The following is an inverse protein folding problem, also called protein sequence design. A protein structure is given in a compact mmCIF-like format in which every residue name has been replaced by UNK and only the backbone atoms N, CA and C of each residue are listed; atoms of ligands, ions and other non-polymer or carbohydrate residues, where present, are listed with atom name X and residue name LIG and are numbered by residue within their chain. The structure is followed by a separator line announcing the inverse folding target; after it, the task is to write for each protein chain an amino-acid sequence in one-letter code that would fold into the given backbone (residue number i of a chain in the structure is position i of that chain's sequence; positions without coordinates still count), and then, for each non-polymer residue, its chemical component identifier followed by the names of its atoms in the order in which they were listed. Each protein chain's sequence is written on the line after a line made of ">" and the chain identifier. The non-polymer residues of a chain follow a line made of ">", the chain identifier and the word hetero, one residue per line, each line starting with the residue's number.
data_IF_911457828940
#
_entry.id   IF_911457828940
#
_cell.length_a   1.000
_cell.length_b   1.000
_cell.length_c   1.000
_cell.angle_alpha   90.00
_cell.angle_beta   90.00
_cell.angle_gamma   90.00
#
_symmetry.space_group_name_H-M   'P 1'
#
loop_
_entity.id
_entity.type
_entity.pdbx_description
1 polymer ?
#
# COMPACT_ATOMS: atom_id res chain seq x y z
N UNK A 1 1.63 -3.09 13.24
CA UNK A 1 0.72 -3.87 14.08
C UNK A 1 0.46 -5.47 13.72
N UNK A 2 0.61 -5.78 14.80
CA UNK A 2 0.36 -7.26 14.92
C UNK A 2 -0.87 -7.60 16.18
N UNK A 3 -1.78 -8.23 15.42
CA UNK A 3 -2.94 -8.63 17.06
C UNK A 3 -2.73 -10.41 16.84
N UNK A 4 -3.08 -10.51 17.88
CA UNK A 4 -3.28 -12.52 18.05
C UNK A 4 -4.46 -12.72 19.32
N UNK A 5 -5.18 -13.56 19.44
CA UNK A 5 -5.73 -14.18 20.20
C UNK A 5 -5.30 -15.56 21.12
N UNK A 6 -3.66 -16.03 20.39
CA UNK A 6 -3.15 -16.44 21.15
C UNK A 6 -1.69 -16.10 22.32
N UNK A 7 -1.77 -16.24 23.27
CA UNK A 7 -1.05 -15.46 24.50
C UNK A 7 0.43 -15.75 24.37
N UNK A 8 0.23 -17.27 24.28
CA UNK A 8 2.05 -18.11 23.95
C UNK A 8 2.90 -16.80 22.68
N UNK A 9 1.83 -16.67 21.36
CA UNK A 9 2.86 -15.84 20.57
C UNK A 9 2.58 -14.55 20.74
N UNK A 10 1.54 -13.79 21.55
CA UNK A 10 2.08 -12.97 21.76
C UNK A 10 3.07 -12.42 22.70
N UNK A 11 3.49 -13.50 23.41
CA UNK A 11 4.79 -13.11 24.56
C UNK A 11 6.06 -13.73 23.67
N UNK A 12 5.36 -13.98 22.89
CA UNK A 12 6.99 -14.42 21.59
C UNK A 12 6.98 -13.30 21.21
N UNK A 13 6.10 -12.61 20.63
CA UNK A 13 6.53 -11.70 19.58
C UNK A 13 6.75 -9.72 20.15
N UNK A 14 6.55 -10.57 21.62
CA UNK A 14 7.04 -9.33 22.62
C UNK A 14 8.26 -9.21 22.98
N UNK A 15 9.11 -10.57 23.21
CA UNK A 15 10.17 -10.59 23.23
C UNK A 15 10.86 -10.22 21.94
N UNK A 16 10.74 -10.85 21.13
CA UNK A 16 11.40 -10.87 19.95
C UNK A 16 11.47 -9.32 19.29
N UNK A 17 10.37 -8.45 19.50
CA UNK A 17 10.50 -6.88 19.10
C UNK A 17 11.52 -6.01 20.02
N UNK A 18 12.12 -6.58 21.52
CA UNK A 18 13.16 -6.24 22.65
C UNK A 18 13.83 -7.05 22.39
N UNK A 19 15.11 -7.34 21.12
CA UNK A 19 16.27 -8.01 21.01
C UNK A 19 16.28 -9.41 21.45
N UNK A 20 15.03 -9.86 22.05
CA UNK A 20 14.34 -10.96 22.51
C UNK A 20 15.04 -11.49 24.28
N UNK A 21 14.77 -10.08 24.88
CA UNK A 21 15.23 -10.59 26.24
C UNK A 21 13.67 -10.62 27.05
N UNK A 22 13.89 -11.11 28.39
CA UNK A 22 12.61 -11.75 28.78
C UNK A 22 12.53 -10.42 29.87
N UNK A 23 11.29 -9.72 30.05
CA UNK A 23 11.41 -8.48 30.80
C UNK A 23 10.54 -9.00 31.96
N UNK A 24 9.83 -10.23 32.30
CA UNK A 24 9.24 -9.96 32.91
C UNK A 24 9.34 -11.81 33.66
N UNK A 25 10.06 -11.78 34.44
CA UNK A 25 10.24 -12.68 36.34
C UNK A 25 10.60 -11.83 37.15
N UNK A 26 10.31 -11.63 37.52
CA UNK A 26 10.23 -10.58 38.86
C UNK A 26 10.64 -11.85 40.24
N UNK A 27 10.37 -12.29 39.98
CA UNK A 27 10.79 -13.80 40.87
C UNK A 27 12.73 -14.46 40.76
N UNK A 28 12.96 -13.46 39.53
CA UNK A 28 14.08 -14.46 39.37
C UNK A 28 15.48 -13.11 39.66
N UNK A 29 15.96 -13.32 41.04
CA UNK A 29 16.60 -11.91 40.89
C UNK A 29 18.17 -11.95 40.09
N UNK A 30 18.52 -12.90 39.95
CA UNK A 30 19.82 -12.95 38.85
C UNK A 30 19.23 -12.86 37.06
N UNK A 31 18.18 -12.54 37.03
CA UNK A 31 18.44 -11.60 35.24
C UNK A 31 18.83 -10.81 35.15
N UNK A 32 19.82 -10.77 34.05
CA UNK A 32 20.67 -9.55 33.97
C UNK A 32 19.60 -8.61 32.87
N UNK A 33 19.41 -7.29 33.20
CA UNK A 33 18.46 -6.77 32.17
C UNK A 33 18.83 -6.78 30.50
N UNK A 34 19.92 -7.45 29.91
CA UNK A 34 20.15 -7.26 28.72
C UNK A 34 20.93 -8.86 28.35
N UNK A 35 20.02 -9.76 29.45
CA UNK A 35 20.26 -11.50 28.62
C UNK A 35 19.07 -11.70 27.95
N UNK A 36 19.28 -12.37 26.73
CA UNK A 36 18.26 -12.69 25.58
C UNK A 36 18.97 -14.23 25.43
N UNK A 37 17.64 -15.36 24.84
CA UNK A 37 17.81 -16.39 24.61
C UNK A 37 16.64 -16.41 23.66
N UNK A 38 16.36 -15.67 22.95
CA UNK A 38 16.21 -15.75 21.21
C UNK A 38 16.95 -14.79 20.62
N UNK A 39 17.28 -14.94 19.66
CA UNK A 39 17.40 -14.27 18.50
C UNK A 39 16.59 -12.69 18.15
N UNK A 40 16.77 -11.82 18.52
CA UNK A 40 15.59 -10.55 18.65
C UNK A 40 15.37 -9.51 17.79
N UNK A 41 14.65 -8.22 17.02
CA UNK A 41 15.41 -7.37 16.73
C UNK A 41 14.94 -5.90 17.44
N UNK A 42 15.42 -5.20 17.36
CA UNK A 42 14.88 -3.43 17.71
C UNK A 42 13.75 -3.37 16.73
N UNK A 43 12.19 -3.36 17.45
CA UNK A 43 11.24 -3.05 17.04
C UNK A 43 10.82 -2.16 17.92
N UNK A 44 10.69 -1.45 18.29
CA UNK A 44 9.95 -0.40 19.01
C UNK A 44 9.25 0.67 17.83
N UNK A 45 8.21 1.22 18.42
CA UNK A 45 7.70 2.14 18.47
C UNK A 45 7.82 3.45 19.48
N UNK A 46 8.47 4.37 18.57
CA UNK A 46 9.55 5.66 19.34
C UNK A 46 7.99 6.74 19.48
N UNK A 47 7.53 7.03 20.80
CA UNK A 47 6.65 8.23 21.50
C UNK A 47 6.65 9.37 20.22
N UNK A 48 7.62 9.63 19.61
CA UNK A 48 7.06 11.17 18.71
C UNK A 48 6.25 10.21 17.66
N UNK A 49 6.74 9.47 17.16
CA UNK A 49 6.16 8.68 15.78
C UNK A 49 4.94 7.77 16.43
N UNK A 50 4.45 7.62 17.57
CA UNK A 50 2.97 7.03 18.75
C UNK A 50 2.23 7.97 18.71
N UNK A 51 2.62 9.60 18.83
CA UNK A 51 2.01 11.20 19.05
C UNK A 51 1.17 11.03 17.16
N UNK A 52 2.14 11.09 16.50
CA UNK A 52 1.99 11.76 15.18
C UNK A 52 0.51 10.54 14.79
N UNK A 53 1.07 9.30 15.00
CA UNK A 53 0.27 8.42 14.72
C UNK A 53 -1.70 8.65 15.69
N UNK A 54 -1.26 9.12 16.64
CA UNK A 54 -2.63 9.01 17.32
C UNK A 54 -3.26 10.25 16.73
N UNK A 55 -2.55 11.69 16.33
CA UNK A 55 -2.87 12.74 15.72
C UNK A 55 -3.92 12.31 13.87
N UNK A 56 -3.10 11.28 13.52
CA UNK A 56 -3.50 11.25 12.24
C UNK A 56 -4.64 10.13 12.19
N UNK A 57 -4.82 9.18 13.65
CA UNK A 57 -5.99 8.08 13.65
C UNK A 57 -7.41 9.17 13.99
N UNK A 58 -7.14 10.41 14.80
CA UNK A 58 -8.48 10.96 14.78
C UNK A 58 -8.94 11.73 13.94
N UNK A 59 -8.18 11.92 12.37
CA UNK A 59 -8.54 12.24 11.17
C UNK A 59 -8.72 11.05 10.20
N UNK A 60 -8.76 10.01 10.63
CA UNK A 60 -8.73 8.79 9.52
C UNK A 60 -9.90 8.90 8.99
N UNK A 61 -10.89 8.95 9.55
CA UNK A 61 -12.14 8.45 8.94
C UNK A 61 -12.90 9.03 8.07
N UNK A 62 -12.36 10.88 8.45
CA UNK A 62 -12.80 11.74 7.76
C UNK A 62 -11.82 11.50 6.12
N UNK A 63 -10.46 11.56 6.20
CA UNK A 63 -9.94 11.18 5.35
C UNK A 63 -10.02 10.16 4.46
N UNK A 64 -10.58 8.98 4.80
CA UNK A 64 -10.90 7.75 4.21
C UNK A 64 -12.24 8.15 3.34
N UNK A 65 -13.19 8.91 4.45
CA UNK A 65 -14.39 9.00 3.26
C UNK A 65 -14.27 10.58 2.10
N UNK A 66 -13.12 11.00 2.59
CA UNK A 66 -12.69 11.93 1.67
C UNK A 66 -12.04 11.08 0.24
N UNK A 67 -11.34 10.52 0.41
CA UNK A 67 -10.66 9.34 -0.49
C UNK A 67 -11.74 8.85 -1.21
N UNK A 68 -12.45 8.27 -0.61
CA UNK A 68 -13.94 7.49 -0.83
C UNK A 68 -15.07 8.56 -1.65
N UNK A 69 -14.84 9.81 -1.60
CA UNK A 69 -15.55 10.85 -2.71
C UNK A 69 -14.82 10.99 -3.94
N UNK A 70 -13.47 11.18 -3.71
CA UNK A 70 -12.41 11.66 -4.54
C UNK A 70 -12.32 10.54 -5.36
N UNK A 71 -12.54 9.11 -5.12
CA UNK A 71 -12.58 7.86 -6.19
C UNK A 71 -13.54 8.34 -7.17
N UNK A 72 -14.93 8.10 -6.66
CA UNK A 72 -15.84 8.40 -7.18
C UNK A 72 -15.68 9.76 -8.78
N UNK A 73 -15.26 10.80 -8.56
CA UNK A 73 -14.87 11.54 -9.44
C UNK A 73 -13.81 11.13 -10.48
N UNK A 74 -13.15 9.87 -9.92
CA UNK A 74 -11.96 9.39 -10.80
C UNK A 74 -12.70 8.44 -11.45
N UNK A 75 -13.12 7.70 -10.79
CA UNK A 75 -14.20 6.23 -11.48
C UNK A 75 -15.02 6.86 -12.52
N UNK A 76 -16.02 8.47 -12.49
CA UNK A 76 -16.47 9.18 -13.32
C UNK A 76 -15.79 9.48 -14.57
N UNK A 77 -14.84 9.87 -14.52
CA UNK A 77 -13.70 10.85 -15.48
C UNK A 77 -12.91 9.40 -16.01
N UNK A 78 -12.89 7.75 -15.44
CA UNK A 78 -12.32 6.81 -16.39
C UNK A 78 -13.41 6.82 -17.05
N UNK A 79 -14.69 6.09 -16.58
CA UNK A 79 -15.62 5.89 -17.61
C UNK A 79 -15.70 6.36 -18.38
N UNK A 80 -15.60 7.99 -18.37
CA UNK A 80 -15.97 9.29 -19.39
C UNK A 80 -14.65 9.08 -20.86
N UNK A 81 -13.52 8.53 -20.13
CA UNK A 81 -12.68 8.28 -21.11
C UNK A 81 -12.55 6.84 -21.51
N UNK A 82 -13.05 5.88 -21.15
CA UNK A 82 -13.13 4.52 -21.39
C UNK A 82 -11.41 3.58 -21.22
N UNK A 83 -11.60 4.11 -19.71
CA UNK A 83 -10.04 3.58 -19.12
C UNK A 83 -10.55 3.04 -18.73
N UNK A 84 -10.61 1.40 -18.12
CA UNK A 84 -10.65 0.50 -17.05
C UNK A 84 -9.64 1.32 -15.93
N UNK A 85 -10.55 0.86 -14.26
CA UNK A 85 -10.10 1.10 -13.12
C UNK A 85 -10.45 -0.39 -12.42
N UNK A 86 -10.23 -0.48 -11.03
CA UNK A 86 -10.68 -1.93 -10.57
C UNK A 86 -11.96 -1.02 -9.96
N UNK A 87 -12.57 -1.82 -10.19
CA UNK A 87 -13.99 -2.04 -9.43
C UNK A 87 -14.00 -2.07 -7.92
N UNK A 88 -15.28 -1.43 -7.59
CA UNK A 88 -15.61 -1.67 -5.95
C UNK A 88 -16.88 -2.52 -6.55
N UNK A 89 -16.64 -3.66 -5.59
CA UNK A 89 -17.39 -5.00 -5.09
C UNK A 89 -18.70 -4.41 -4.34
N UNK A 90 -20.02 -4.64 -4.53
CA UNK A 90 -21.15 -4.88 -3.89
C UNK A 90 -21.10 -5.41 -2.69
N UNK A 91 -21.08 -4.60 -1.71
CA UNK A 91 -20.95 -4.68 -0.24
C UNK A 91 -19.51 -4.19 0.45
N UNK A 92 -18.83 -4.02 0.18
CA UNK A 92 -17.65 -3.76 0.05
C UNK A 92 -17.00 -2.49 0.20
N UNK A 93 -16.27 -1.97 1.74
CA UNK A 93 -15.48 -0.84 1.45
C UNK A 93 -14.59 -0.59 1.22
N UNK A 94 -13.50 0.57 0.57
CA UNK A 94 -12.08 0.76 0.20
C UNK A 94 -12.02 2.19 0.15
N UNK A 95 -10.80 1.98 1.30
CA UNK A 95 -10.05 3.30 1.56
C UNK A 95 -9.61 3.97 0.98
N UNK A 96 -9.25 3.36 0.08
CA UNK A 96 -8.70 3.60 -1.57
C UNK A 96 -6.90 4.22 -0.85
N UNK A 97 -6.24 3.19 -0.79
CA UNK A 97 -4.34 3.93 -0.32
C UNK A 97 -4.27 4.86 -1.75
N UNK A 98 -4.45 3.85 -2.73
CA UNK A 98 -3.98 4.53 -4.08
C UNK A 98 -5.25 4.18 -4.83
N UNK A 99 -5.10 4.82 -6.33
CA UNK A 99 -6.03 4.92 -7.23
C UNK A 99 -5.23 4.04 -8.74
N UNK A 100 -6.28 2.69 -8.71
CA UNK A 100 -5.46 2.17 -10.05
C UNK A 100 -6.06 2.69 -11.28
N UNK A 101 -5.95 2.48 -12.35
CA UNK A 101 -6.17 2.96 -13.68
C UNK A 101 -5.37 1.18 -14.82
N UNK A 102 -5.92 0.60 -15.54
CA UNK A 102 -5.97 -0.16 -16.62
C UNK A 102 -5.33 -0.01 -17.72
N UNK A 103 -4.61 -0.39 -17.94
CA UNK A 103 -3.88 0.99 -19.61
C UNK A 103 -2.96 0.17 -20.41
N UNK A 104 -3.25 -0.57 -21.37
CA UNK A 104 -2.17 -0.51 -22.66
C UNK A 104 -1.01 0.07 -23.04
N UNK A 105 0.38 -0.23 -23.07
CA UNK A 105 1.35 0.98 -23.06
C UNK A 105 1.99 1.61 -22.29
N UNK A 106 1.25 1.03 -20.71
CA UNK A 106 1.31 1.74 -19.39
C UNK A 106 2.68 2.51 -19.53
N UNK A 107 3.88 2.21 -19.74
CA UNK A 107 5.35 2.63 -19.54
C UNK A 107 5.25 4.16 -20.35
N UNK A 108 4.59 3.42 -21.84
CA UNK A 108 4.24 5.10 -22.43
C UNK A 108 3.72 5.94 -22.01
N UNK A 109 2.75 5.78 -21.35
CA UNK A 109 1.62 6.51 -20.77
C UNK A 109 2.53 7.21 -19.93
N UNK A 110 2.96 6.42 -18.88
CA UNK A 110 3.80 6.74 -17.98
C UNK A 110 4.81 7.69 -17.98
N UNK A 111 5.64 7.58 -19.51
CA UNK A 111 6.82 8.63 -19.83
C UNK A 111 5.96 9.61 -20.56
N UNK A 112 4.58 10.09 -21.07
CA UNK A 112 4.18 10.84 -21.76
C UNK A 112 3.84 11.85 -20.66
N UNK A 113 3.07 11.03 -19.22
CA UNK A 113 2.29 11.94 -18.16
C UNK A 113 3.83 12.91 -17.79
N UNK A 114 5.13 12.11 -17.21
CA UNK A 114 6.08 12.49 -17.07
C UNK A 114 6.48 14.10 -17.23
N UNK A 115 6.40 14.17 -18.84
CA UNK A 115 6.71 15.09 -19.59
C UNK A 115 5.90 16.08 -19.17
N UNK A 116 4.41 15.98 -19.08
CA UNK A 116 3.92 17.04 -18.51
C UNK A 116 3.77 17.05 -16.90
N UNK A 117 4.79 16.87 -16.12
CA UNK A 117 5.19 16.81 -14.80
C UNK A 117 4.37 16.49 -13.97
N UNK A 118 3.54 15.02 -14.28
CA UNK A 118 2.66 14.50 -13.75
C UNK A 118 3.14 13.17 -13.29
N UNK A 119 3.22 12.72 -12.04
CA UNK A 119 3.83 11.93 -11.56
C UNK A 119 3.03 10.57 -11.87
N UNK A 120 3.71 9.60 -11.48
CA UNK A 120 2.47 8.10 -11.64
C UNK A 120 3.67 7.51 -11.13
N UNK A 121 2.56 6.30 -10.40
CA UNK A 121 4.06 4.99 -9.85
C UNK A 121 2.89 3.57 -10.55
N UNK A 122 4.01 2.68 -10.46
CA UNK A 122 3.46 1.18 -10.58
C UNK A 122 3.71 0.61 -8.96
N UNK A 123 2.18 -0.44 -8.92
CA UNK A 123 2.31 -0.77 -7.70
C UNK A 123 1.66 -2.46 -7.99
N UNK A 124 2.51 -3.13 -8.76
CA UNK A 124 4.08 -3.54 -8.82
C UNK A 124 4.49 -3.91 -9.99
N UNK A 125 5.57 -3.85 -10.24
CA UNK A 125 6.03 -4.04 -11.92
C UNK A 125 6.54 -5.62 -11.86
N UNK A 126 6.81 -5.78 -11.03
CA UNK A 126 7.06 -7.53 -11.14
C UNK A 126 6.45 -8.18 -9.59
N UNK A 127 5.59 -8.99 -9.94
CA UNK A 127 4.49 -9.85 -9.27
C UNK A 127 5.58 -10.59 -8.64
N UNK A 128 4.95 -10.97 -7.35
CA UNK A 128 5.35 -11.43 -5.85
C UNK A 128 6.09 -13.16 -6.25
N UNK A 129 4.99 -13.37 -7.00
CA UNK A 129 6.11 -15.18 -7.52
C UNK A 129 6.86 -15.06 -7.84
N UNK A 130 7.14 -14.17 -9.28
CA UNK A 130 8.40 -13.70 -10.40
C UNK A 130 9.27 -13.53 -9.19
N UNK A 131 9.46 -13.01 -8.20
CA UNK A 131 10.87 -12.31 -7.60
C UNK A 131 11.67 -13.33 -6.84
N UNK A 132 12.99 -12.67 -6.81
CA UNK A 132 13.64 -14.02 -6.70
C UNK A 132 13.65 -14.75 -5.00
N UNK A 133 13.30 -13.72 -4.45
CA UNK A 133 13.28 -13.87 -3.27
C UNK A 133 11.70 -15.35 -2.76
N UNK A 134 11.30 -15.92 -3.86
CA UNK A 134 9.86 -16.68 -3.83
C UNK A 134 10.24 -17.65 -4.31
N UNK A 135 11.56 -17.87 -5.30
CA UNK A 135 12.09 -18.86 -6.60
C UNK A 135 11.97 -20.34 -5.56
N UNK A 136 11.69 -20.46 -4.27
CA UNK A 136 11.51 -21.82 -3.56
C UNK A 136 10.02 -22.08 -3.75
N UNK A 137 8.66 -21.29 -3.78
CA UNK A 137 7.26 -21.75 -4.52
C UNK A 137 7.47 -21.87 -5.65
N UNK A 138 8.23 -22.56 -6.53
CA UNK A 138 8.50 -23.18 -8.02
C UNK A 138 7.39 -22.26 -9.00
N UNK A 139 6.62 -20.91 -8.71
CA UNK A 139 5.98 -20.86 -9.94
C UNK A 139 6.54 -20.20 -11.07
N UNK A 140 6.36 -19.99 -12.07
CA UNK A 140 6.52 -19.55 -13.75
C UNK A 140 5.75 -18.86 -14.17
N UNK A 141 6.14 -17.92 -14.98
CA UNK A 141 5.30 -17.05 -16.34
C UNK A 141 4.15 -17.72 -16.51
N UNK A 142 3.14 -17.30 -16.77
CA UNK A 142 1.91 -18.32 -16.97
C UNK A 142 1.32 -19.00 -15.83
N UNK A 143 1.66 -18.83 -14.56
CA UNK A 143 0.98 -19.48 -13.29
C UNK A 143 0.12 -18.97 -12.52
N UNK A 144 0.17 -17.13 -12.84
CA UNK A 144 -0.63 -16.67 -12.15
C UNK A 144 -1.49 -15.23 -13.66
N UNK A 145 -1.90 -15.76 -14.36
CA UNK A 145 -2.24 -14.87 -15.51
C UNK A 145 -2.55 -13.18 -15.22
N UNK A 146 -3.85 -13.41 -14.30
CA UNK A 146 -4.51 -12.11 -13.85
C UNK A 146 -3.28 -11.22 -13.30
N UNK A 147 -2.42 -11.77 -12.41
CA UNK A 147 -1.61 -10.71 -11.41
C UNK A 147 -0.73 -10.35 -12.35
N UNK A 148 -0.13 -11.26 -13.44
CA UNK A 148 0.93 -10.92 -14.70
C UNK A 148 0.51 -9.59 -15.56
N UNK A 149 -0.83 -10.42 -16.01
CA UNK A 149 -1.19 -9.30 -16.96
C UNK A 149 -1.40 -7.73 -16.11
N UNK A 150 -2.14 -7.52 -14.97
CA UNK A 150 -2.19 -6.51 -13.73
C UNK A 150 -0.86 -5.55 -13.85
N UNK A 151 0.39 -6.62 -13.59
CA UNK A 151 1.35 -5.98 -13.13
C UNK A 151 1.89 -5.31 -14.35
N UNK A 152 2.01 -6.01 -15.61
CA UNK A 152 2.09 -5.16 -16.92
C UNK A 152 1.34 -4.03 -17.77
N UNK A 153 -0.09 -4.00 -16.46
CA UNK A 153 -0.59 -3.14 -17.18
C UNK A 153 -0.75 -2.09 -16.52
N UNK A 154 -1.20 -2.02 -14.72
CA UNK A 154 -1.57 -1.19 -13.66
C UNK A 154 -0.81 0.23 -14.04
N UNK A 155 -1.25 1.58 -13.56
CA UNK A 155 -0.69 2.68 -13.20
C UNK A 155 -1.43 3.36 -12.15
N UNK A 156 -1.01 3.87 -11.33
CA UNK A 156 -1.24 4.31 -9.71
C UNK A 156 -0.64 6.17 -10.50
N UNK A 157 -2.54 6.72 -10.58
CA UNK A 157 -2.59 7.79 -10.64
C UNK A 157 -2.27 8.98 -9.22
N UNK A 158 -1.71 9.57 -9.48
CA UNK A 158 -1.79 10.66 -8.14
C UNK A 158 -3.01 11.34 -7.64
N UNK A 159 -3.01 10.21 -6.09
CA UNK A 159 -4.27 10.17 -5.55
C UNK A 159 -4.22 10.86 -4.18
N UNK A 160 -4.79 11.45 -3.12
CA UNK A 160 -4.74 12.06 -2.10
C UNK A 160 -5.71 12.96 -1.17
N UNK A 161 -5.77 13.28 -0.37
CA UNK A 161 -6.78 14.00 0.08
C UNK A 161 -6.50 14.90 0.20
N UNK A 162 -7.00 16.24 -0.42
CA UNK A 162 -6.85 17.40 -0.58
C UNK A 162 -6.47 17.77 -2.11
N UNK A 163 -6.31 17.07 -2.85
CA UNK A 163 -6.16 17.43 -4.25
C UNK A 163 -7.09 18.66 -4.94
N UNK A 164 -6.69 19.37 -5.78
CA UNK A 164 -7.34 20.32 -6.36
C UNK A 164 -8.10 20.03 -7.55
N UNK A 165 -9.43 20.39 -7.30
CA UNK A 165 -9.97 20.15 -9.14
C UNK A 165 -9.23 20.60 -10.27
N UNK A 166 -8.04 21.75 -10.39
CA UNK A 166 -7.91 21.90 -11.19
C UNK A 166 -6.58 20.90 -11.66
N UNK A 167 -5.72 20.36 -10.61
CA UNK A 167 -4.73 18.89 -10.96
C UNK A 167 -5.52 17.61 -11.77
N UNK A 168 -6.61 17.50 -10.70
CA UNK A 168 -7.55 16.38 -11.39
C UNK A 168 -8.17 16.62 -12.89
N UNK A 169 -8.41 18.09 -12.86
CA UNK A 169 -8.98 18.52 -14.47
C UNK A 169 -7.60 18.46 -15.86
N UNK A 170 -6.60 18.66 -15.41
CA UNK A 170 -5.27 18.54 -15.55
C UNK A 170 -4.96 17.34 -16.26
N UNK A 171 -5.12 16.41 -15.18
CA UNK A 171 -4.70 15.14 -15.13
C UNK A 171 -5.32 13.97 -16.32
N UNK A 172 -7.11 14.78 -16.33
CA UNK A 172 -7.44 13.42 -17.10
C UNK A 172 -7.85 14.10 -18.69
N UNK A 173 -7.49 15.97 -18.76
CA UNK A 173 -7.25 15.89 -20.09
C UNK A 173 -5.86 15.30 -20.52
N UNK A 174 -4.93 15.78 -19.84
CA UNK A 174 -3.90 14.72 -20.34
C UNK A 174 -3.68 13.48 -20.54
N UNK A 175 -4.31 12.57 -19.60
CA UNK A 175 -4.29 11.08 -20.03
C UNK A 175 -5.36 11.05 -21.44
N UNK A 176 -6.49 11.61 -21.61
CA UNK A 176 -7.01 11.72 -22.96
C UNK A 176 -6.62 12.21 -24.26
N UNK A 177 -5.45 13.28 -24.11
CA UNK A 177 -4.76 13.25 -25.04
C UNK A 177 -4.14 12.38 -25.54
N UNK A 178 -3.42 11.49 -24.44
CA UNK A 178 -2.28 10.41 -24.45
C UNK A 178 -2.66 9.36 -25.39
N UNK A 179 -4.15 9.22 -24.86
CA UNK A 179 -4.47 7.56 -24.64
C UNK A 179 -5.35 7.48 -26.36
N UNK A 180 -6.02 8.87 -26.95
CA UNK A 180 -6.67 9.11 -27.98
C UNK A 180 -5.89 9.18 -29.42
N UNK A 181 -4.41 9.16 -29.15
CA UNK A 181 -3.02 8.91 -29.92
C UNK A 181 -2.65 7.57 -29.84
#
# INVERSE_FOLDING_TARGET
>A
FITTKKFELYKKIKRLRFYGIETLDKKNKFFNKYYSNINGVNSRLDEIQAYFLLEKLKKLKRDTKNRQKLAKIYDYKCDELGIRHIPLKKNYENAYHIYLIIVKNRDLIKKKLLKKKIFTKIHYEIPIHLQDAFKHLKYKIGDLPVTEYLSKNILSLPFYPGIENQKINYLFKSLKKIIKK
#
